data_IF_719938426601
#
_entry.id   IF_719938426601
#
_cell.length_a   1.000
_cell.length_b   1.000
_cell.length_c   1.000
_cell.angle_alpha   90.00
_cell.angle_beta   90.00
_cell.angle_gamma   90.00
#
_symmetry.space_group_name_H-M   'P 1'
#
loop_
_entity.id
_entity.type
_entity.pdbx_description
1 polymer ?
#
# COMPACT_ATOMS: atom_id res chain seq x y z
N UNK A 1 -26.97 -10.83 2.14
CA UNK A 1 -26.20 -9.41 2.27
C UNK A 1 -26.22 -8.95 0.78
N UNK A 2 -26.90 -7.45 0.98
CA UNK A 2 -26.68 -7.29 -0.81
C UNK A 2 -25.88 -7.18 -1.18
N UNK A 3 -25.49 -7.54 -2.62
CA UNK A 3 -24.65 -6.90 -3.08
C UNK A 3 -23.65 -5.47 -2.71
N UNK A 4 -24.45 -4.43 -2.90
CA UNK A 4 -24.28 -3.32 -2.72
C UNK A 4 -23.53 -2.83 -1.63
N UNK A 5 -23.78 -3.74 0.22
CA UNK A 5 -23.85 -3.83 1.54
C UNK A 5 -21.99 -4.35 1.37
N UNK A 6 -21.99 -5.68 0.74
CA UNK A 6 -20.42 -6.12 0.68
C UNK A 6 -19.64 -5.66 -0.23
N UNK A 7 -19.57 -4.68 -1.26
CA UNK A 7 -18.67 -4.09 -2.09
C UNK A 7 -18.27 -2.53 -1.59
N UNK A 8 -19.28 -1.88 -0.55
CA UNK A 8 -18.99 -0.77 0.44
C UNK A 8 -18.06 -1.03 1.42
N UNK A 9 -18.32 -2.43 2.13
CA UNK A 9 -17.48 -3.09 2.89
C UNK A 9 -16.02 -3.55 2.36
N UNK A 10 -15.56 -3.63 1.36
CA UNK A 10 -14.48 -3.55 0.98
C UNK A 10 -14.33 -2.91 0.48
N UNK A 11 -14.88 -1.74 0.13
CA UNK A 11 -13.89 -0.55 -0.33
C UNK A 11 -13.42 -0.19 0.90
N UNK A 12 -14.36 -0.02 2.25
CA UNK A 12 -13.45 0.91 3.81
C UNK A 12 -12.55 -0.31 4.08
N UNK A 13 -12.62 -1.23 3.47
CA UNK A 13 -11.50 -2.30 3.76
C UNK A 13 -9.79 -2.04 3.14
N UNK A 14 -10.27 -1.75 1.77
CA UNK A 14 -9.26 -1.37 1.08
C UNK A 14 -8.57 0.47 1.50
N UNK A 15 -9.58 0.93 1.48
CA UNK A 15 -9.55 2.44 2.06
C UNK A 15 -8.26 2.49 3.07
N UNK A 16 -8.58 1.59 4.52
CA UNK A 16 -8.22 1.83 5.12
C UNK A 16 -6.81 1.37 5.56
N UNK A 17 -6.71 0.09 4.31
CA UNK A 17 -5.26 -0.59 3.73
C UNK A 17 -4.21 0.35 3.08
N UNK A 18 -4.89 1.28 2.44
CA UNK A 18 -4.48 1.94 1.36
C UNK A 18 -3.77 3.00 2.86
N UNK A 19 -4.70 3.98 3.38
CA UNK A 19 -4.05 4.73 4.37
C UNK A 19 -2.97 4.31 5.31
N UNK A 20 -2.95 3.18 6.08
CA UNK A 20 -2.45 2.54 6.39
C UNK A 20 -0.21 2.49 5.71
N UNK A 21 -1.08 1.69 4.82
CA UNK A 21 0.45 1.75 3.71
C UNK A 21 1.23 2.34 3.30
N UNK A 22 0.49 3.65 2.87
CA UNK A 22 1.22 4.86 2.73
C UNK A 22 2.35 5.76 3.97
N UNK A 23 1.52 5.11 4.92
CA UNK A 23 2.41 5.70 6.01
C UNK A 23 3.99 4.88 5.97
N UNK A 24 3.36 3.72 6.33
CA UNK A 24 4.65 2.62 6.34
C UNK A 24 5.41 3.24 5.00
N UNK A 25 4.71 3.11 3.56
CA UNK A 25 6.03 3.29 2.69
C UNK A 25 7.19 4.39 2.97
N UNK A 26 6.13 5.59 3.31
CA UNK A 26 7.04 6.70 3.75
C UNK A 26 8.12 6.72 4.91
N UNK A 27 7.60 5.90 5.91
CA UNK A 27 8.51 5.58 7.32
C UNK A 27 9.68 4.52 6.54
N UNK A 28 9.48 3.48 5.42
CA UNK A 28 10.29 2.89 4.85
C UNK A 28 11.78 3.65 4.10
N UNK A 29 11.46 4.77 3.43
CA UNK A 29 12.17 5.59 2.85
C UNK A 29 12.82 6.23 4.18
N UNK A 30 11.94 6.44 4.89
CA UNK A 30 13.14 7.32 6.04
C UNK A 30 14.05 6.37 6.98
N UNK A 31 13.75 5.46 7.18
CA UNK A 31 14.67 3.71 7.27
C UNK A 31 16.20 3.99 6.28
N UNK A 32 15.79 3.42 5.27
CA UNK A 32 16.80 3.63 4.27
C UNK A 32 17.70 4.77 3.93
N UNK A 33 17.22 6.08 4.09
CA UNK A 33 17.71 6.79 4.30
C UNK A 33 18.96 7.55 5.26
N UNK A 34 18.35 6.79 6.80
CA UNK A 34 18.77 6.66 7.94
C UNK A 34 20.18 5.90 7.64
N UNK A 35 20.21 4.43 7.22
CA UNK A 35 21.28 3.12 6.80
C UNK A 35 22.03 3.63 5.86
N UNK A 36 21.69 4.53 4.45
CA UNK A 36 22.75 5.13 3.74
C UNK A 36 24.04 6.12 4.27
N UNK A 37 22.88 7.42 5.26
CA UNK A 37 23.54 7.99 6.03
C UNK A 37 24.64 7.65 6.57
N UNK A 38 24.41 6.74 7.16
CA UNK A 38 25.22 6.05 8.65
C UNK A 38 26.25 5.08 7.88
N UNK A 39 26.63 5.02 7.01
CA UNK A 39 27.13 3.74 6.51
C UNK A 39 26.96 2.39 6.33
N UNK A 40 25.62 1.91 6.39
CA UNK A 40 24.92 0.78 6.28
C UNK A 40 24.74 0.01 5.45
N UNK A 41 25.32 0.26 4.44
CA UNK A 41 25.18 -0.05 2.90
C UNK A 41 24.38 -1.23 2.37
N UNK A 42 24.78 -2.58 2.75
CA UNK A 42 24.42 -3.83 2.64
C UNK A 42 23.03 -4.11 3.41
N UNK A 43 22.61 -2.90 4.72
CA UNK A 43 21.03 -2.89 5.11
C UNK A 43 20.03 -2.34 4.60
N UNK A 44 20.72 -1.22 3.94
CA UNK A 44 19.88 -0.17 2.71
C UNK A 44 19.64 -0.43 1.54
N UNK A 45 20.81 -1.57 0.62
CA UNK A 45 20.67 -2.37 -0.05
C UNK A 45 19.05 -3.74 -0.34
N UNK A 46 19.12 -4.32 1.39
CA UNK A 46 17.90 -5.16 1.71
C UNK A 46 16.40 -4.66 1.92
N UNK A 47 16.61 -2.83 2.62
CA UNK A 47 15.34 -2.22 2.63
C UNK A 47 14.90 -1.61 1.88
N UNK A 48 15.76 -1.50 0.69
CA UNK A 48 15.41 -1.27 -0.83
C UNK A 48 14.54 -1.70 -1.54
N UNK A 49 14.46 -3.20 -1.53
CA UNK A 49 14.12 -4.57 -1.90
C UNK A 49 12.79 -4.49 -1.51
N UNK A 50 12.73 -4.82 0.01
CA UNK A 50 11.49 -4.55 0.65
C UNK A 50 10.52 -3.70 0.70
N UNK A 51 11.13 -2.60 0.61
CA UNK A 51 10.18 -1.20 0.09
C UNK A 51 9.97 -0.84 -1.08
N UNK A 52 10.59 -1.88 -1.81
CA UNK A 52 9.90 -2.32 -3.54
C UNK A 52 8.91 -3.03 -3.72
N UNK A 53 8.92 -3.96 -3.27
CA UNK A 53 7.69 -5.06 -2.62
C UNK A 53 6.36 -4.57 -1.86
N UNK A 54 6.44 -3.66 -0.76
CA UNK A 54 5.77 -2.90 -0.08
C UNK A 54 4.50 -2.40 -1.26
N UNK A 55 6.06 -1.21 -1.98
CA UNK A 55 5.56 -0.23 -2.75
C UNK A 55 4.64 -0.72 -4.17
N UNK A 56 4.93 -1.85 -4.53
CA UNK A 56 4.12 -3.06 -5.73
C UNK A 56 2.97 -3.72 -4.92
N UNK A 57 3.31 -3.83 -3.60
CA UNK A 57 1.59 -4.28 -2.92
C UNK A 57 0.78 -3.16 -2.73
N UNK A 58 1.05 -2.22 -2.68
CA UNK A 58 0.11 -0.89 -2.61
C UNK A 58 -0.12 -0.38 -3.69
N UNK A 59 0.20 -0.51 -5.00
CA UNK A 59 -0.41 -0.32 -6.33
C UNK A 59 -1.62 -1.69 -6.79
N UNK A 60 -1.14 -2.61 -5.92
CA UNK A 60 -2.13 -3.66 -6.06
C UNK A 60 -3.63 -3.20 -5.12
N UNK A 61 -3.42 -2.82 -4.21
CA UNK A 61 -4.74 -2.32 -3.28
C UNK A 61 -5.53 -0.94 -4.08
N UNK A 62 -4.59 0.00 -4.61
CA UNK A 62 -5.06 0.62 -5.26
C UNK A 62 -5.92 0.86 -6.58
N UNK A 63 -5.70 -0.55 -7.51
CA UNK A 63 -5.95 -0.87 -8.22
C UNK A 63 -7.34 -1.72 -8.31
N UNK A 64 -7.35 -2.57 -7.27
CA UNK A 64 -8.02 -3.48 -6.03
C UNK A 64 -9.47 -2.55 -6.08
N UNK A 65 -9.10 -1.11 -5.35
CA UNK A 65 -10.12 0.37 -4.76
C UNK A 65 -10.70 0.65 -6.26
N UNK A 66 -10.33 0.73 -7.76
CA UNK A 66 -10.69 1.35 -9.26
C UNK A 66 -11.78 0.14 -9.13
N UNK A 67 -11.01 -0.91 -9.13
CA UNK A 67 -12.02 -2.10 -9.52
C UNK A 67 -13.38 -2.27 -8.71
N UNK A 68 -13.48 -1.77 -7.54
CA UNK A 68 -14.47 -1.82 -6.96
C UNK A 68 -15.21 -0.43 -6.39
N UNK A 69 -14.87 0.70 -6.87
CA UNK A 69 -15.41 1.44 -7.44
C UNK A 69 -16.34 1.65 -8.53
N UNK A 70 -15.64 1.31 -9.33
CA UNK A 70 -16.19 0.98 -10.80
C UNK A 70 -17.41 -0.32 -10.86
N UNK A 71 -17.28 -1.23 -10.35
CA UNK A 71 -18.42 -2.79 -9.93
C UNK A 71 -19.54 -1.14 -9.11
N UNK A 72 -19.56 -0.91 -7.94
CA UNK A 72 -20.32 0.04 -6.88
C UNK A 72 -21.25 1.18 -7.80
N UNK A 73 -20.40 2.04 -8.42
CA UNK A 73 -20.98 2.98 -9.35
C UNK A 73 -21.20 2.73 -10.64
N UNK A 74 -20.91 1.60 -11.06
CA UNK A 74 -21.40 1.34 -12.47
C UNK A 74 -22.54 0.33 -13.09
N UNK A 75 -23.35 0.10 -11.76
CA UNK A 75 -24.18 -0.83 -11.96
C UNK A 75 -25.65 0.29 -11.70
#
# INVERSE_FOLDING_TARGET
MNNHQMIADQLREVERHLALSEKYIARQYDIVSEFERDGFDLDADEARKRLTSLVEFHKEHIARRHRLEQTFWGA
#
